data_IF_635737598390
#
_entry.id   IF_635737598390
#
_cell.length_a   1.000
_cell.length_b   1.000
_cell.length_c   1.000
_cell.angle_alpha   90.00
_cell.angle_beta   90.00
_cell.angle_gamma   90.00
#
_symmetry.space_group_name_H-M   'P 1'
#
loop_
_entity.id
_entity.type
_entity.pdbx_description
1 polymer ?
#
# COMPACT_ATOMS: atom_id res chain seq x y z
N UNK A 1 6.80 -36.33 4.10
CA UNK A 1 7.18 -34.71 4.68
C UNK A 1 6.63 -33.90 3.44
N UNK A 2 5.57 -33.13 3.58
CA UNK A 2 5.49 -32.26 2.70
C UNK A 2 6.38 -31.05 3.34
N UNK A 3 6.58 -30.64 1.97
CA UNK A 3 7.71 -29.19 2.10
C UNK A 3 6.70 -28.00 2.24
N UNK A 4 6.29 -27.52 3.68
CA UNK A 4 5.58 -26.46 3.83
C UNK A 4 5.96 -24.89 3.04
N UNK A 5 4.77 -24.75 2.16
CA UNK A 5 5.10 -23.45 1.26
C UNK A 5 5.54 -22.36 2.41
N UNK A 6 6.58 -21.74 1.46
CA UNK A 6 7.11 -20.20 1.89
C UNK A 6 5.94 -19.62 1.92
N UNK A 7 4.54 -19.49 1.82
CA UNK A 7 3.45 -18.64 2.45
C UNK A 7 2.84 -19.28 3.29
N UNK A 8 2.57 -20.40 3.76
CA UNK A 8 2.14 -21.23 5.14
C UNK A 8 3.20 -20.75 6.31
N UNK A 9 4.49 -20.68 6.22
CA UNK A 9 5.51 -20.33 7.20
C UNK A 9 5.58 -19.24 7.36
N UNK A 10 5.01 -17.95 6.65
CA UNK A 10 4.24 -16.76 6.49
C UNK A 10 3.28 -16.71 7.51
N UNK A 11 2.09 -17.62 7.45
CA UNK A 11 0.86 -17.47 7.91
C UNK A 11 1.53 -18.54 9.15
N UNK A 12 1.95 -18.80 9.52
CA UNK A 12 2.03 -19.73 10.88
C UNK A 12 3.24 -19.29 11.94
N UNK A 13 4.02 -18.10 11.31
CA UNK A 13 4.64 -17.14 11.78
C UNK A 13 3.83 -15.88 12.48
N UNK A 14 3.00 -15.42 11.35
CA UNK A 14 1.52 -14.26 11.38
C UNK A 14 0.83 -15.03 12.96
N UNK A 15 0.24 -16.14 12.69
CA UNK A 15 -0.54 -16.70 14.13
C UNK A 15 0.59 -16.68 15.54
N UNK A 16 1.55 -16.96 14.86
CA UNK A 16 2.91 -17.07 16.68
C UNK A 16 2.84 -15.05 16.72
N UNK A 17 2.82 -14.78 16.08
CA UNK A 17 3.41 -13.39 16.30
C UNK A 17 2.09 -12.51 17.20
N UNK A 18 1.12 -12.67 15.84
CA UNK A 18 -0.15 -11.32 16.11
C UNK A 18 -1.51 -12.01 16.91
N UNK A 19 -2.15 -11.45 18.34
CA UNK A 19 -2.70 -11.55 19.11
C UNK A 19 -4.16 -10.70 18.87
N UNK A 20 -4.96 -11.21 19.19
CA UNK A 20 -6.60 -10.52 19.21
C UNK A 20 -6.50 -9.54 20.37
N UNK A 21 -4.78 -9.52 20.83
CA UNK A 21 -5.36 -8.60 22.61
C UNK A 21 -5.20 -7.51 22.34
N UNK A 22 -4.65 -6.73 21.07
CA UNK A 22 -4.07 -5.39 20.98
C UNK A 22 -2.95 -5.25 21.60
N UNK A 23 -2.33 -5.92 22.02
CA UNK A 23 -0.76 -5.81 22.20
C UNK A 23 -0.11 -5.45 21.24
N UNK A 24 0.87 -4.55 20.93
CA UNK A 24 2.22 -4.53 19.53
C UNK A 24 2.69 -5.61 19.14
N UNK A 25 2.79 -6.24 18.19
CA UNK A 25 4.23 -7.28 18.22
C UNK A 25 5.78 -6.96 18.47
N UNK A 26 6.05 -7.46 18.99
CA UNK A 26 7.67 -6.95 19.28
C UNK A 26 8.12 -6.54 18.15
N UNK A 27 9.16 -5.83 18.34
CA UNK A 27 10.14 -5.42 16.83
C UNK A 27 11.21 -6.91 16.36
N UNK A 28 11.63 -7.77 17.24
CA UNK A 28 12.41 -8.84 16.80
C UNK A 28 11.42 -9.92 16.24
N UNK A 29 9.69 -9.85 16.34
CA UNK A 29 8.80 -10.77 15.81
C UNK A 29 8.83 -9.92 14.57
N UNK A 30 8.06 -8.79 14.29
CA UNK A 30 8.42 -8.01 13.24
C UNK A 30 10.00 -8.10 12.21
N UNK A 31 10.48 -7.98 12.46
CA UNK A 31 11.73 -8.20 11.63
C UNK A 31 11.83 -9.89 11.39
N UNK A 32 11.94 -10.76 12.21
CA UNK A 32 11.77 -12.60 12.10
C UNK A 32 10.71 -12.50 10.29
N UNK A 33 9.51 -11.56 10.57
CA UNK A 33 8.37 -11.74 9.66
C UNK A 33 8.95 -10.87 8.47
N UNK A 34 9.34 -9.78 8.38
CA UNK A 34 10.24 -8.51 7.41
C UNK A 34 10.97 -9.68 6.84
N UNK A 35 12.35 -10.81 7.30
CA UNK A 35 12.92 -11.59 7.30
C UNK A 35 12.15 -12.73 6.43
N UNK A 36 11.61 -13.36 6.39
CA UNK A 36 10.52 -14.02 5.86
C UNK A 36 10.12 -14.09 4.23
N UNK A 37 9.32 -12.92 4.38
CA UNK A 37 8.76 -12.12 3.33
C UNK A 37 9.68 -11.78 2.18
N UNK A 38 10.83 -11.44 2.95
CA UNK A 38 12.06 -10.79 1.79
C UNK A 38 12.40 -12.05 0.97
N UNK A 39 12.34 -13.43 1.36
CA UNK A 39 12.42 -14.22 0.87
C UNK A 39 11.69 -14.95 -0.17
N UNK A 40 10.29 -14.66 -0.49
CA UNK A 40 8.72 -14.59 -1.21
C UNK A 40 9.46 -14.23 -2.83
N UNK A 41 9.26 -14.48 -3.72
CA UNK A 41 8.85 -14.01 -4.46
C UNK A 41 7.68 -14.49 -5.68
N UNK A 42 7.66 -14.06 -6.50
CA UNK A 42 6.07 -13.92 -7.44
C UNK A 42 5.49 -15.32 -7.23
N UNK A 43 6.55 -17.10 -7.63
CA UNK A 43 5.67 -18.13 -7.82
C UNK A 43 5.61 -18.68 -6.42
N UNK A 44 6.04 -18.30 -5.64
CA UNK A 44 5.26 -18.92 -3.96
C UNK A 44 3.80 -18.52 -3.77
N UNK A 45 3.85 -17.24 -4.46
CA UNK A 45 2.46 -16.86 -4.24
C UNK A 45 1.31 -17.18 -5.29
N UNK A 46 1.64 -18.10 -6.38
CA UNK A 46 1.12 -18.95 -7.42
C UNK A 46 0.74 -17.72 -8.62
N UNK A 47 1.64 -16.24 -8.60
CA UNK A 47 1.89 -15.85 -9.59
C UNK A 47 2.86 -15.61 -9.94
N UNK A 48 2.42 -15.42 -11.64
CA UNK A 48 3.39 -15.81 -12.82
C UNK A 48 4.04 -14.24 -13.11
N UNK A 49 5.10 -14.56 -13.12
CA UNK A 49 5.72 -13.02 -13.72
C UNK A 49 5.01 -12.82 -14.96
N UNK A 50 4.10 -11.86 -15.12
CA UNK A 50 4.10 -11.59 -16.57
C UNK A 50 5.07 -11.06 -17.61
N UNK A 51 6.55 -11.98 -17.60
CA UNK A 51 7.77 -11.57 -18.55
C UNK A 51 7.00 -11.95 -19.69
N UNK A 52 5.97 -11.31 -20.27
CA UNK A 52 6.13 -11.30 -21.76
C UNK A 52 6.54 -9.94 -22.77
N UNK A 53 7.85 -10.01 -22.85
CA UNK A 53 8.52 -9.13 -23.85
C UNK A 53 7.52 -8.87 -24.90
N UNK A 54 6.00 -8.56 -24.81
CA UNK A 54 5.13 -8.17 -25.60
C UNK A 54 4.79 -6.68 -25.70
N UNK A 55 5.94 -6.25 -25.33
CA UNK A 55 5.84 -4.62 -24.63
C UNK A 55 7.04 -4.36 -25.81
N UNK A 56 7.81 -4.83 -26.78
CA UNK A 56 8.89 -4.77 -27.49
C UNK A 56 8.24 -4.33 -28.88
N UNK A 57 7.56 -2.85 -29.03
CA UNK A 57 7.15 -2.79 -30.20
C UNK A 57 7.99 -2.78 -31.36
N UNK A 58 8.09 -3.83 -32.17
CA UNK A 58 8.29 -3.51 -33.49
C UNK A 58 7.59 -5.03 -34.16
N UNK A 59 6.81 -5.26 -35.19
CA UNK A 59 6.46 -6.27 -35.96
C UNK A 59 5.44 -6.04 -36.61
N UNK A 60 5.44 -5.59 -38.13
CA UNK A 60 4.41 -5.36 -39.08
C UNK A 60 3.85 -6.53 -39.22
N UNK A 61 2.38 -6.16 -39.61
CA UNK A 61 1.41 -6.98 -40.09
C UNK A 61 0.80 -8.10 -38.80
N UNK A 62 -0.68 -7.33 -38.38
CA UNK A 62 -1.17 -7.83 -37.70
C UNK A 62 -2.16 -6.84 -37.40
N UNK A 63 -3.70 -6.59 -38.32
CA UNK A 63 -4.72 -5.98 -37.98
C UNK A 63 -5.34 -6.05 -36.81
N UNK A 64 -5.10 -5.25 -35.52
CA UNK A 64 -6.58 -5.44 -34.95
C UNK A 64 -5.92 -4.09 -34.05
N UNK A 65 -6.21 -2.88 -34.35
CA UNK A 65 -6.44 -1.53 -33.87
C UNK A 65 -7.41 -1.52 -32.05
N UNK A 66 -7.77 -2.20 -31.80
CA UNK A 66 -8.33 -1.57 -30.76
C UNK A 66 -7.80 -2.47 -29.48
N UNK A 67 -6.95 -3.14 -28.72
CA UNK A 67 -6.57 -3.56 -27.99
C UNK A 67 -6.22 -2.49 -27.42
N UNK A 68 -5.08 -1.71 -27.83
CA UNK A 68 -4.30 -0.49 -27.30
C UNK A 68 -4.99 0.66 -26.05
N UNK A 69 -6.58 0.63 -26.34
CA UNK A 69 -7.88 1.03 -25.08
C UNK A 69 -7.96 -0.04 -23.77
N UNK A 70 -7.84 -1.17 -24.11
CA UNK A 70 -8.02 -2.17 -22.98
C UNK A 70 -6.74 -2.19 -22.04
N UNK A 71 -5.92 -2.10 -22.35
CA UNK A 71 -4.64 -2.07 -21.47
C UNK A 71 -4.57 -1.06 -20.56
N UNK A 72 -4.93 -0.34 -20.55
CA UNK A 72 -5.26 0.95 -20.00
C UNK A 72 -6.38 1.58 -18.83
N UNK A 73 -7.05 -0.16 -18.63
CA UNK A 73 -8.67 0.26 -18.16
C UNK A 73 -8.84 -0.95 -17.21
N UNK A 74 -7.32 -1.68 -17.22
CA UNK A 74 -7.67 -2.99 -16.27
C UNK A 74 -7.69 -2.56 -14.74
N UNK A 75 -8.89 -3.25 -14.24
CA UNK A 75 -8.40 -2.66 -12.59
C UNK A 75 -7.51 -3.30 -11.47
N UNK A 76 -7.26 -2.61 -10.88
CA UNK A 76 -6.41 -3.64 -9.87
C UNK A 76 -7.33 -4.72 -9.36
N UNK A 77 -6.41 -5.83 -9.17
CA UNK A 77 -6.75 -7.03 -8.50
C UNK A 77 -6.60 -7.18 -7.09
N UNK A 78 -7.36 -7.82 -6.12
CA UNK A 78 -7.40 -7.89 -5.25
C UNK A 78 -7.40 -9.55 -4.79
N UNK A 79 -6.39 -9.99 -4.05
CA UNK A 79 -5.94 -11.32 -4.04
C UNK A 79 -6.86 -11.88 -2.83
N UNK A 80 -7.20 -12.52 -2.09
CA UNK A 80 -6.89 -12.60 -0.56
C UNK A 80 -6.54 -13.81 -0.61
N UNK A 81 -5.87 -14.24 0.33
CA UNK A 81 -5.01 -15.29 0.97
C UNK A 81 -5.91 -15.65 2.30
N UNK A 82 -5.70 -14.90 3.47
CA UNK A 82 -6.07 -15.09 4.91
C UNK A 82 -6.59 -14.24 5.41
N UNK A 83 -7.74 -14.18 5.92
CA UNK A 83 -8.29 -12.90 7.19
C UNK A 83 -8.88 -13.38 8.49
N UNK A 84 -7.79 -13.11 9.30
CA UNK A 84 -8.89 -12.93 10.57
C UNK A 84 -9.01 -12.12 11.46
N UNK A 85 -8.90 -12.25 13.04
CA UNK A 85 -9.32 -10.90 13.93
C UNK A 85 -7.92 -10.49 14.31
N UNK A 86 -6.66 -11.24 13.99
CA UNK A 86 -5.89 -10.34 14.49
C UNK A 86 -4.56 -9.98 13.14
N UNK A 87 -5.10 -10.28 11.87
CA UNK A 87 -4.23 -9.72 11.24
C UNK A 87 -5.00 -10.38 9.55
N UNK A 88 -4.13 -9.80 8.39
CA UNK A 88 -4.94 -10.01 7.02
C UNK A 88 -3.85 -10.24 6.23
N UNK A 89 -3.62 -11.45 5.15
CA UNK A 89 -2.67 -11.58 3.92
C UNK A 89 -3.14 -10.98 3.04
N UNK A 90 -2.82 -10.66 1.96
CA UNK A 90 -3.61 -10.47 0.35
C UNK A 90 -2.59 -9.89 -0.70
N UNK A 91 -2.86 -9.82 -1.18
CA UNK A 91 -1.92 -9.36 -3.00
C UNK A 91 -2.68 -8.38 -3.26
N UNK A 92 -2.14 -6.72 -3.89
CA UNK A 92 -2.55 -6.49 -5.13
C UNK A 92 -1.94 -6.38 -6.64
N UNK A 93 -2.58 -6.54 -7.12
CA UNK A 93 -2.14 -7.21 -8.41
C UNK A 93 -2.16 -5.61 -9.21
N UNK A 94 -1.42 -4.75 -9.46
CA UNK A 94 -1.40 -3.22 -9.80
C UNK A 94 -1.20 -3.28 -11.53
N UNK A 95 -2.14 -3.22 -12.87
CA UNK A 95 -1.57 -2.57 -14.01
C UNK A 95 -0.86 -1.81 -14.32
N UNK A 96 -0.09 -1.16 -15.00
CA UNK A 96 0.58 -0.45 -15.48
C UNK A 96 -0.38 1.10 -14.96
N UNK A 97 0.00 2.03 -14.61
CA UNK A 97 -0.45 3.67 -13.85
C UNK A 97 -2.01 3.21 -13.82
N UNK A 98 -2.46 1.95 -12.64
CA UNK A 98 -2.69 1.99 -11.86
C UNK A 98 -2.89 2.57 -10.14
N UNK A 99 -3.84 3.00 -9.44
CA UNK A 99 -3.73 4.03 -8.47
C UNK A 99 -4.08 3.12 -7.20
N UNK A 100 -3.58 2.86 -6.44
CA UNK A 100 -3.97 2.56 -4.72
C UNK A 100 -4.45 4.32 -4.10
N UNK A 101 -5.23 4.99 -4.16
CA UNK A 101 -5.13 6.63 -3.72
C UNK A 101 -4.91 6.61 -2.22
N UNK A 102 -4.36 8.08 -2.09
CA UNK A 102 -3.57 8.04 -0.55
C UNK A 102 -4.67 7.82 0.51
N UNK A 103 -4.22 6.61 1.00
CA UNK A 103 -4.94 6.13 2.37
C UNK A 103 -4.25 6.25 3.58
N UNK A 104 -5.25 5.69 4.53
CA UNK A 104 -4.15 5.87 6.14
C UNK A 104 -3.89 4.32 6.56
N UNK A 105 -3.69 3.72 7.82
CA UNK A 105 -3.89 2.57 8.49
C UNK A 105 -3.73 2.93 10.08
N UNK A 106 -5.20 3.27 10.28
CA UNK A 106 -5.19 3.74 11.68
C UNK A 106 -4.81 2.90 13.08
N UNK A 107 -3.63 2.76 13.30
CA UNK A 107 -3.09 1.92 14.67
C UNK A 107 -2.73 0.80 14.18
N UNK A 108 -2.45 0.68 12.97
CA UNK A 108 -1.81 -0.83 12.37
C UNK A 108 -0.55 -0.59 12.03
N UNK A 109 0.26 -1.98 12.14
CA UNK A 109 1.33 -2.30 11.81
C UNK A 109 1.29 -2.80 10.21
N UNK A 110 1.64 -2.48 8.81
CA UNK A 110 1.75 -3.41 7.71
C UNK A 110 3.62 -3.37 6.97
N UNK A 111 3.30 -4.64 6.85
CA UNK A 111 4.63 -4.91 6.28
C UNK A 111 4.04 -5.59 4.65
N UNK A 112 4.61 -4.90 3.41
CA UNK A 112 4.66 -4.35 2.01
C UNK A 112 5.44 -5.14 1.53
N UNK A 113 5.77 -5.94 0.71
CA UNK A 113 6.68 -6.80 -0.56
C UNK A 113 6.26 -6.24 -2.16
N UNK A 114 6.52 -6.09 -2.55
CA UNK A 114 6.83 -5.71 -4.11
C UNK A 114 7.39 -7.24 -4.54
N UNK A 115 6.50 -8.11 -5.69
CA UNK A 115 6.85 -9.41 -5.76
C UNK A 115 7.39 -9.53 -7.09
N UNK A 116 7.04 -8.78 -7.98
CA UNK A 116 7.43 -8.31 -9.25
C UNK A 116 6.95 -6.57 -9.98
N UNK A 117 7.96 -6.42 -10.74
CA UNK A 117 7.45 -5.33 -11.77
C UNK A 117 8.16 -3.78 -10.73
N UNK A 118 7.77 -2.94 -10.94
CA UNK A 118 7.52 -1.72 -10.00
C UNK A 118 6.54 -0.78 -9.80
N UNK A 119 6.56 -0.36 -8.50
CA UNK A 119 5.63 0.60 -7.92
C UNK A 119 6.52 2.11 -7.98
N UNK A 120 5.77 3.06 -7.49
CA UNK A 120 5.89 4.33 -7.26
C UNK A 120 5.02 4.63 -6.12
N UNK A 121 6.09 4.89 -4.55
CA UNK A 121 5.16 4.67 -3.08
C UNK A 121 5.12 6.34 -3.37
N UNK A 122 4.55 7.05 -2.56
CA UNK A 122 4.23 8.14 -1.95
C UNK A 122 3.72 8.14 -0.13
N UNK A 123 4.36 8.56 0.29
CA UNK A 123 3.97 8.26 1.82
C UNK A 123 4.18 9.03 2.71
N UNK A 124 3.42 9.08 3.67
CA UNK A 124 3.55 10.39 4.94
C UNK A 124 3.21 9.89 6.31
N UNK A 125 3.87 10.43 7.39
CA UNK A 125 3.77 10.29 8.55
C UNK A 125 2.76 11.80 8.73
N UNK A 126 2.17 11.71 10.14
CA UNK A 126 1.39 13.09 10.59
C UNK A 126 2.53 13.41 11.10
N UNK A 127 2.34 15.46 11.09
CA UNK A 127 2.97 16.30 12.08
C UNK A 127 2.47 16.17 13.39
N UNK A 128 3.44 15.91 14.71
CA UNK A 128 2.99 15.94 16.06
C UNK A 128 3.54 17.30 16.20
N UNK A 129 2.71 17.97 17.38
CA UNK A 129 1.38 17.59 17.44
C UNK A 129 0.59 17.92 16.54
N UNK A 130 -0.78 17.52 16.65
CA UNK A 130 -1.02 18.07 15.00
C UNK A 130 -1.22 19.30 14.86
N UNK A 131 -1.03 19.53 13.49
CA UNK A 131 -1.55 21.08 12.87
C UNK A 131 -2.69 21.34 11.88
N UNK A 132 -4.24 21.56 12.19
CA UNK A 132 -4.96 21.35 11.31
C UNK A 132 -5.43 22.78 10.95
N UNK A 133 -5.66 23.20 9.75
CA UNK A 133 -6.25 24.00 8.83
C UNK A 133 -7.92 24.00 8.67
N UNK A 134 -8.64 24.81 8.94
CA UNK A 134 -9.59 25.00 8.28
C UNK A 134 -9.54 25.19 7.11
N UNK A 135 -10.23 24.42 6.06
CA UNK A 135 -10.29 24.66 4.80
C UNK A 135 -11.26 25.99 4.28
N UNK A 136 -11.39 26.96 3.31
CA UNK A 136 -11.16 27.66 2.62
C UNK A 136 -13.12 27.95 2.42
N UNK A 137 -14.03 27.76 3.49
CA UNK A 137 -15.78 28.00 3.32
C UNK A 137 -16.10 27.07 4.38
N UNK A 138 -17.27 27.58 4.84
CA UNK A 138 -18.14 26.54 5.66
C UNK A 138 -18.73 25.25 4.55
N UNK A 139 -18.41 23.91 4.89
CA UNK A 139 -18.78 22.73 4.07
C UNK A 139 -17.85 21.83 3.61
N UNK A 140 -16.34 22.54 3.72
CA UNK A 140 -14.82 21.84 3.34
C UNK A 140 -14.39 21.28 4.54
N UNK A 141 -13.95 20.17 4.43
CA UNK A 141 -13.04 19.14 5.32
C UNK A 141 -12.32 19.98 5.85
N UNK A 142 -11.40 20.08 7.12
CA UNK A 142 -10.14 20.27 7.22
C UNK A 142 -9.17 19.57 6.81
N UNK A 143 -8.08 20.69 6.52
CA UNK A 143 -6.66 19.93 5.80
C UNK A 143 -5.68 20.01 7.37
N UNK A 144 -4.89 18.77 7.18
CA UNK A 144 -3.88 18.25 8.37
C UNK A 144 -2.69 18.01 7.62
N UNK A 145 -1.34 18.98 8.32
CA UNK A 145 -0.11 18.92 7.94
C UNK A 145 0.32 17.55 8.15
N UNK A 146 1.08 16.92 6.99
CA UNK A 146 1.60 15.60 6.51
C UNK A 146 3.46 15.85 6.23
N UNK A 147 4.38 15.19 6.67
CA UNK A 147 5.47 15.24 6.68
C UNK A 147 6.03 14.04 5.67
N UNK A 148 6.11 14.40 4.05
CA UNK A 148 6.75 13.50 3.58
C UNK A 148 8.02 12.30 4.01
N UNK A 149 7.61 10.99 3.69
CA UNK A 149 8.49 10.20 4.45
C UNK A 149 9.24 9.48 3.35
N UNK A 150 8.40 9.18 2.37
CA UNK A 150 8.55 7.96 0.96
C UNK A 150 8.02 8.62 -0.11
N UNK A 151 9.02 9.12 -1.15
CA UNK A 151 8.51 9.53 -2.51
C UNK A 151 9.85 9.04 -3.30
N UNK A 152 9.69 7.51 -4.05
CA UNK A 152 10.46 6.60 -4.52
C UNK A 152 9.75 5.43 -5.05
N UNK A 153 10.31 4.92 -6.64
CA UNK A 153 10.17 4.07 -6.94
C UNK A 153 10.69 2.74 -6.07
N UNK A 154 10.20 1.80 -5.99
CA UNK A 154 10.41 0.21 -5.67
C UNK A 154 10.46 -0.23 -6.98
N UNK A 155 11.31 -1.38 -7.15
CA UNK A 155 11.30 -2.36 -8.31
C UNK A 155 11.84 -4.12 -7.63
N UNK A 156 11.19 -4.57 -7.82
CA UNK A 156 11.49 -6.00 -7.68
C UNK A 156 13.33 -6.54 -8.18
N UNK A 157 13.78 -7.14 -7.77
CA UNK A 157 13.91 -7.53 -6.29
C UNK A 157 13.91 -6.85 -5.36
N UNK A 158 12.94 -6.52 -4.69
CA UNK A 158 13.69 -5.51 -3.18
C UNK A 158 13.10 -6.07 -2.20
N UNK A 159 13.43 -5.37 -0.53
CA UNK A 159 13.58 -5.66 0.79
C UNK A 159 11.88 -5.29 1.07
N UNK A 160 11.43 -6.02 1.90
CA UNK A 160 9.85 -5.68 2.54
C UNK A 160 10.29 -4.20 3.39
N UNK A 161 9.03 -3.41 3.07
CA UNK A 161 9.03 -2.33 3.32
C UNK A 161 7.84 -2.23 4.74
N UNK A 162 8.00 -1.73 5.87
CA UNK A 162 7.03 -1.56 7.45
C UNK A 162 6.78 -0.01 7.57
N UNK A 163 5.33 -0.03 7.61
CA UNK A 163 4.81 1.25 8.62
C UNK A 163 4.23 0.89 9.71
N UNK A 164 4.39 1.39 10.53
CA UNK A 164 4.11 1.85 11.70
C UNK A 164 2.66 2.49 12.28
N UNK A 165 1.35 2.24 13.22
CA UNK A 165 0.38 3.68 13.54
C UNK A 165 0.64 4.86 13.00
N UNK A 166 2.41 5.27 13.95
CA UNK A 166 2.58 6.57 13.73
C UNK A 166 3.94 7.04 13.15
N UNK A 167 4.53 5.96 12.08
CA UNK A 167 5.84 6.22 11.58
C UNK A 167 5.51 5.37 10.25
N UNK A 168 6.68 6.02 9.48
CA UNK A 168 7.33 4.68 8.79
C UNK A 168 6.15 4.89 7.29
N UNK A 169 5.32 6.32 6.69
CA UNK A 169 4.78 6.25 6.03
C UNK A 169 3.32 5.81 6.29
N UNK A 170 2.35 6.20 7.32
CA UNK A 170 1.15 5.77 7.98
C UNK A 170 0.30 5.99 7.08
N UNK A 171 0.26 7.17 6.29
CA UNK A 171 -0.92 7.43 4.87
C UNK A 171 0.27 7.13 3.25
N UNK A 172 0.17 6.42 2.81
CA UNK A 172 0.50 6.36 1.42
C UNK A 172 -0.35 6.00 -0.01
N UNK A 173 0.25 6.04 -1.11
CA UNK A 173 -0.54 5.86 -2.47
C UNK A 173 0.41 4.82 -2.88
N UNK A 174 -0.07 4.20 -3.50
CA UNK A 174 0.74 3.02 -4.75
C UNK A 174 0.37 3.60 -6.29
N UNK A 175 1.18 3.89 -6.86
CA UNK A 175 1.30 3.70 -8.42
C UNK A 175 1.66 2.87 -9.19
N UNK A 176 1.36 2.03 -10.07
CA UNK A 176 2.23 1.30 -11.06
C UNK A 176 2.57 1.88 -12.07
N UNK A 177 4.33 1.80 -12.23
CA UNK A 177 4.68 2.00 -13.08
C UNK A 177 4.97 0.57 -14.29
N UNK A 178 5.04 -0.11 -13.82
CA UNK A 178 4.87 -1.32 -15.29
C UNK A 178 3.78 -2.53 -14.07
N UNK A 179 3.65 -3.04 -15.18
CA UNK A 179 2.84 -4.43 -14.02
C UNK A 179 3.27 -4.66 -12.79
N UNK A 180 2.58 -5.06 -11.47
CA UNK A 180 3.47 -5.27 -10.70
C UNK A 180 2.54 -5.92 -9.56
N UNK A 181 2.85 -6.46 -8.53
CA UNK A 181 2.21 -7.22 -7.36
C UNK A 181 2.87 -6.78 -5.98
N UNK A 182 2.10 -6.50 -4.88
CA UNK A 182 2.58 -6.45 -3.87
C UNK A 182 1.64 -7.13 -2.78
N UNK A 183 2.52 -8.20 -2.16
CA UNK A 183 1.92 -8.91 -0.91
C UNK A 183 2.23 -7.94 0.36
N UNK A 184 0.70 -7.77 0.85
CA UNK A 184 0.85 -7.01 2.07
C UNK A 184 0.29 -7.44 3.28
N UNK A 185 0.72 -7.53 4.50
CA UNK A 185 0.34 -8.39 5.78
C UNK A 185 0.51 -6.97 6.81
N UNK A 186 -1.63 -7.27 7.16
CA UNK A 186 -1.84 -5.63 7.64
C UNK A 186 -2.62 -6.54 9.40
N UNK A 187 -1.87 -5.54 10.29
CA UNK A 187 -2.31 -5.95 11.83
C UNK A 187 -2.54 -5.07 12.74
N UNK A 188 -3.77 -4.53 13.69
CA UNK A 188 -4.77 -5.46 12.83
C UNK A 188 -5.41 -5.35 11.89
N UNK A 189 -6.20 -5.86 11.49
CA UNK A 189 -6.77 -5.53 9.80
C UNK A 189 -7.85 -4.02 10.63
N UNK A 190 -8.04 -3.60 9.01
CA UNK A 190 -9.04 -2.71 9.27
C UNK A 190 -10.61 -3.26 10.01
N UNK A 191 -11.36 -2.24 10.56
CA UNK A 191 -12.66 -2.63 11.41
C UNK A 191 -13.12 -1.78 11.65
N UNK A 192 -14.38 -1.31 10.71
CA UNK A 192 -15.09 -0.01 11.07
C UNK A 192 -15.42 0.49 12.43
N UNK A 193 -16.05 -0.58 13.20
CA UNK A 193 -16.52 -0.53 14.39
C UNK A 193 -15.94 -0.46 15.35
N UNK A 194 -14.30 -0.90 15.25
CA UNK A 194 -13.19 -0.42 16.28
C UNK A 194 -12.32 0.78 15.62
N UNK A 195 -13.45 1.73 15.23
CA UNK A 195 -12.66 2.75 14.59
C UNK A 195 -11.33 2.58 13.25
N UNK A 196 -11.39 1.57 13.13
CA UNK A 196 -10.15 1.50 12.27
C UNK A 196 -10.73 1.47 10.67
N UNK A 197 -11.35 2.42 9.88
CA UNK A 197 -11.78 2.82 9.11
C UNK A 197 -10.43 3.24 8.06
N UNK A 198 -10.63 2.74 7.16
CA UNK A 198 -9.56 2.98 5.84
C UNK A 198 -10.00 4.13 5.40
N UNK A 199 -9.14 5.18 5.53
CA UNK A 199 -9.34 7.07 5.29
C UNK A 199 -8.48 7.21 3.82
N UNK A 200 -9.31 7.89 3.12
CA UNK A 200 -8.55 8.57 2.08
C UNK A 200 -8.79 9.96 1.90
N UNK A 201 -7.39 9.90 1.18
CA UNK A 201 -7.04 11.55 1.45
C UNK A 201 -6.57 12.29 -0.49
N UNK A 202 -6.97 13.88 -0.16
CA UNK A 202 -6.30 14.56 -1.22
C UNK A 202 -4.78 15.15 -0.64
N UNK A 203 -3.56 15.18 -1.65
CA UNK A 203 -2.70 15.88 -0.93
C UNK A 203 -2.41 17.22 -1.50
N UNK A 204 -2.11 18.65 -0.83
CA UNK A 204 -1.44 19.46 -1.56
C UNK A 204 -0.42 19.98 -1.07
N UNK A 205 0.37 20.63 -2.29
CA UNK A 205 1.84 21.29 -1.74
C UNK A 205 1.75 22.03 -0.47
N UNK A 206 2.61 22.01 0.66
CA UNK A 206 2.48 23.14 1.11
C UNK A 206 2.48 24.22 1.50
N UNK A 207 2.85 25.16 0.26
CA UNK A 207 2.03 26.36 -0.21
C UNK A 207 0.56 26.74 -0.47
N UNK A 208 -0.32 25.52 -0.73
CA UNK A 208 -1.65 25.60 -1.05
C UNK A 208 -2.15 26.57 0.24
N UNK A 209 -1.48 26.43 1.16
CA UNK A 209 -2.64 27.37 2.63
C UNK A 209 -1.66 28.25 2.66
N UNK A 210 -2.36 29.60 3.26
CA UNK A 210 -1.35 30.31 4.02
C UNK A 210 -1.60 30.02 5.44
N UNK A 211 -0.54 29.74 5.94
CA UNK A 211 -0.44 29.92 7.54
C UNK A 211 -0.75 31.07 8.30
N UNK A 212 -1.63 31.40 9.26
CA UNK A 212 -2.19 32.40 9.74
C UNK A 212 -1.36 32.56 11.22
N UNK A 213 -0.84 31.34 11.70
CA UNK A 213 -0.30 31.07 13.25
C UNK A 213 1.24 30.84 12.84
N UNK A 214 2.05 31.36 12.51
CA UNK A 214 3.74 31.50 12.82
C UNK A 214 4.26 30.18 13.01
N UNK A 215 3.15 29.19 12.33
CA UNK A 215 4.47 27.66 12.24
C UNK A 215 5.19 27.73 11.01
N UNK A 216 6.63 28.20 11.24
CA UNK A 216 7.88 28.41 10.60
C UNK A 216 8.62 26.79 10.61
N UNK A 217 8.42 25.98 9.25
CA UNK A 217 9.34 25.21 8.86
C UNK A 217 10.25 25.84 8.29
N UNK A 218 11.85 24.94 8.76
CA UNK A 218 13.38 25.72 8.54
C UNK A 218 13.14 25.80 7.05
N UNK A 219 13.59 27.46 6.49
CA UNK A 219 13.82 28.10 5.35
C UNK A 219 14.41 26.38 4.22
N UNK A 220 13.87 26.58 3.27
CA UNK A 220 13.95 25.26 2.11
C UNK A 220 13.65 24.17 2.56
N UNK A 221 12.71 23.25 3.52
CA UNK A 221 12.01 22.38 3.72
C UNK A 221 10.68 22.01 3.55
N UNK A 222 10.26 22.85 2.94
CA UNK A 222 8.78 22.87 2.56
C UNK A 222 8.29 21.81 1.82
N UNK A 223 9.33 21.26 0.46
CA UNK A 223 8.70 20.53 -0.02
C UNK A 223 8.79 18.89 0.57
N UNK A 224 8.99 18.86 1.44
CA UNK A 224 8.98 17.32 2.83
C UNK A 224 7.82 17.37 3.29
N UNK A 225 6.55 18.36 2.72
CA UNK A 225 5.25 18.76 4.05
C UNK A 225 4.27 18.65 3.04
N UNK A 226 2.75 18.14 3.09
CA UNK A 226 2.19 18.24 2.13
C UNK A 226 0.35 18.32 3.72
N UNK A 227 -0.67 19.00 2.91
CA UNK A 227 -1.45 19.66 3.53
C UNK A 227 -2.58 18.22 2.85
N UNK A 228 -2.64 17.35 3.82
CA UNK A 228 -3.62 16.07 3.66
C UNK A 228 -5.37 16.20 4.29
N UNK A 229 -6.02 16.85 2.84
CA UNK A 229 -7.84 17.00 3.17
C UNK A 229 -8.32 15.50 2.94
N UNK A 230 -9.22 14.99 3.89
CA UNK A 230 -10.22 13.37 3.96
C UNK A 230 -10.98 14.09 2.46
N UNK A 231 -11.10 12.29 1.84
CA UNK A 231 -11.70 12.64 0.91
C UNK A 231 -13.08 11.29 0.88
N UNK A 232 -14.02 11.42 0.10
CA UNK A 232 -14.89 10.27 0.46
C UNK A 232 -14.18 9.04 -0.55
N UNK A 233 -13.99 7.89 -0.97
CA UNK A 233 -14.04 6.82 -1.56
C UNK A 233 -14.23 7.28 -3.00
N UNK A 234 -13.27 7.05 -3.86
CA UNK A 234 -12.72 7.55 -5.03
C UNK A 234 -13.52 7.12 -5.91
N UNK A 235 -14.51 7.59 -7.32
CA UNK A 235 -15.07 6.94 -7.65
C UNK A 235 -14.72 6.00 -8.64
N UNK A 236 -13.40 6.17 -9.39
CA UNK A 236 -12.69 5.47 -10.16
C UNK A 236 -11.79 4.39 -9.26
N UNK A 237 -12.12 4.22 -8.07
CA UNK A 237 -11.30 3.27 -7.18
C UNK A 237 -12.51 2.08 -6.91
N UNK A 238 -11.69 0.92 -8.71
CA UNK A 238 -12.81 -0.21 -8.74
C UNK A 238 -11.34 -1.00 -8.63
N UNK A 239 -11.44 -2.22 -7.39
CA UNK A 239 -10.71 -3.25 -7.62
C UNK A 239 -11.56 -5.01 -7.50
N UNK A 240 -11.19 -5.22 -8.57
CA UNK A 240 -12.16 -6.27 -9.02
C UNK A 240 -11.42 -7.65 -7.97
N UNK A 241 -12.62 -8.43 -7.36
CA UNK A 241 -11.89 -9.43 -7.04
C UNK A 241 -11.50 -10.72 -7.40
N UNK A 242 -10.10 -11.12 -7.23
CA UNK A 242 -9.54 -12.26 -8.25
C UNK A 242 -9.52 -13.44 -7.20
N UNK A 243 -8.75 -14.39 -7.84
CA UNK A 243 -8.78 -15.67 -6.69
C UNK A 243 -7.48 -15.99 -6.82
N UNK A 244 -7.03 -16.07 -5.60
CA UNK A 244 -5.81 -16.94 -5.22
C UNK A 244 -5.65 -18.21 -5.72
N UNK A 245 -4.19 -18.79 -6.60
CA UNK A 245 -3.59 -19.66 -7.09
C UNK A 245 -2.62 -20.42 -6.69
N UNK A 246 -1.81 -19.46 -5.50
CA UNK A 246 -1.16 -20.28 -4.83
C UNK A 246 -1.33 -21.48 -3.71
N UNK A 247 -0.03 -21.75 -3.09
CA UNK A 247 -0.47 -23.15 -2.43
C UNK A 247 -1.42 -22.73 -1.18
N UNK A 248 -2.71 -23.16 -1.50
CA UNK A 248 -3.22 -23.21 0.40
C UNK A 248 -2.55 -23.37 1.24
N UNK A 249 -3.49 -22.23 2.04
CA UNK A 249 -3.07 -22.07 3.60
C UNK A 249 -3.65 -23.12 4.59
N UNK A 250 -3.07 -23.89 5.53
CA UNK A 250 -3.86 -24.60 6.14
C UNK A 250 -3.78 -24.03 7.41
N UNK A 251 -5.30 -23.70 7.96
CA UNK A 251 -5.40 -22.30 9.25
C UNK A 251 -4.92 -23.21 11.02
#
# INVERSE_FOLDING_TARGET
>A
MTKNSSVQAIYDLCKKTFTSSGIPASPQSIQKLSSLLDKIGPSDAGLKEDNTEDDRGHGVFGLNHYDRAVRWTQPITYLDIYQSDSFTMCIFCLPTSSVIPLHDHPGMTVLSKVLYGSMHVKAYDWVEPAYVLKSRGPGYPPVRLAKLTVDKVITAPCGTSILYPKSGGNLHCFTGVTPCAVFDILTPPYQEAAGRKCTYYHDYPFSSFSMENGFRISDGKEEEYAWLEEMDTPNDLYMRQGEYKGPAIQP
#
